data_IF_142703806514
#
_entry.id   IF_142703806514
#
_cell.length_a   1.000
_cell.length_b   1.000
_cell.length_c   1.000
_cell.angle_alpha   90.00
_cell.angle_beta   90.00
_cell.angle_gamma   90.00
#
_symmetry.space_group_name_H-M   'P 1'
#
loop_
_entity.id
_entity.type
_entity.pdbx_description
1 polymer ?
#
# COMPACT_ATOMS: atom_id res chain seq x y z
N UNK A 1 9.89 12.38 15.35
CA UNK A 1 9.00 12.64 14.14
C UNK A 1 8.03 13.76 14.09
N UNK A 2 7.16 13.57 15.36
CA UNK A 2 5.54 14.27 15.71
C UNK A 2 6.06 15.76 15.67
N UNK A 3 7.61 16.27 15.91
CA UNK A 3 7.67 18.09 16.28
C UNK A 3 8.07 18.00 14.48
N UNK A 4 8.55 16.86 13.85
CA UNK A 4 9.15 17.52 12.32
C UNK A 4 8.09 17.33 11.47
N UNK A 5 6.86 16.85 11.85
CA UNK A 5 5.54 16.85 11.18
C UNK A 5 4.76 18.06 11.38
N UNK A 6 4.80 18.05 12.61
CA UNK A 6 3.82 19.75 12.79
C UNK A 6 4.62 20.93 12.48
N UNK A 7 5.89 20.53 11.84
CA UNK A 7 6.46 21.79 11.04
C UNK A 7 6.11 22.22 9.75
N UNK A 8 5.46 20.71 9.17
CA UNK A 8 4.82 20.86 8.18
C UNK A 8 3.78 20.89 7.55
N UNK A 9 3.33 20.47 7.92
CA UNK A 9 1.55 20.26 8.29
C UNK A 9 0.84 21.36 8.50
N UNK A 10 -0.24 21.86 8.86
CA UNK A 10 -1.08 23.26 8.86
C UNK A 10 -1.41 22.61 10.45
N UNK A 11 -1.62 23.16 11.57
CA UNK A 11 -1.91 22.89 13.00
C UNK A 11 -3.67 22.44 13.02
N UNK A 12 -3.35 21.56 13.53
CA UNK A 12 -4.61 20.85 13.60
C UNK A 12 -4.83 19.31 13.00
N UNK A 13 -3.84 19.24 11.70
CA UNK A 13 -4.65 18.19 11.10
C UNK A 13 -3.53 16.59 11.16
N UNK A 14 -3.12 16.85 12.18
CA UNK A 14 -2.25 15.45 12.89
C UNK A 14 -2.52 16.25 14.87
N UNK A 15 -2.85 14.85 15.21
CA UNK A 15 -2.85 13.31 14.83
C UNK A 15 -3.86 13.16 14.01
N UNK A 16 -3.90 12.13 12.96
CA UNK A 16 -5.35 11.67 12.13
C UNK A 16 -5.87 10.81 13.19
N UNK A 17 -7.07 11.17 13.40
CA UNK A 17 -7.91 10.56 14.42
C UNK A 17 -8.19 8.88 14.62
N UNK A 18 -8.10 8.46 13.19
CA UNK A 18 -8.35 7.06 12.90
C UNK A 18 -7.73 6.32 11.53
N UNK A 19 -6.76 5.58 12.06
CA UNK A 19 -6.29 4.60 10.67
C UNK A 19 -7.04 3.71 10.07
N UNK A 20 -7.73 3.58 8.92
CA UNK A 20 -8.58 2.91 8.56
C UNK A 20 -7.64 1.92 7.91
N UNK A 21 -7.85 0.39 8.34
CA UNK A 21 -7.10 -0.90 7.65
C UNK A 21 -7.26 -1.27 6.41
N UNK A 22 -6.58 -2.00 5.40
CA UNK A 22 -6.58 -2.08 4.00
C UNK A 22 -7.59 -3.36 4.26
N UNK A 23 -7.87 -4.10 3.20
CA UNK A 23 -8.36 -4.87 2.80
C UNK A 23 -8.11 -6.47 3.85
N UNK A 24 -8.60 -7.03 3.75
CA UNK A 24 -8.28 -8.58 5.09
C UNK A 24 -7.54 -9.20 4.42
N UNK A 25 -7.81 -9.83 2.51
CA UNK A 25 -6.96 -10.49 1.55
C UNK A 25 -5.67 -9.61 0.81
N UNK A 26 -5.25 -8.41 1.57
CA UNK A 26 -3.84 -7.51 0.93
C UNK A 26 -2.75 -8.01 1.07
N UNK A 27 -2.99 -9.01 2.63
CA UNK A 27 -1.70 -9.68 2.53
C UNK A 27 -1.22 -10.83 1.38
N UNK A 28 -2.76 -11.54 1.13
CA UNK A 28 -2.35 -12.69 -0.25
C UNK A 28 -1.92 -12.15 -1.22
N UNK A 29 -2.14 -10.79 -1.87
CA UNK A 29 -1.89 -10.17 -3.26
C UNK A 29 -0.41 -9.80 -2.94
N UNK A 30 0.45 -9.58 -1.60
CA UNK A 30 1.40 -9.20 -1.19
C UNK A 30 2.55 -10.74 -1.29
N UNK A 31 1.85 -11.93 -0.64
CA UNK A 31 2.51 -13.07 -0.51
C UNK A 31 2.40 -13.59 -2.13
N UNK A 32 1.94 -13.68 -2.72
CA UNK A 32 1.43 -14.50 -3.88
C UNK A 32 2.47 -14.43 -4.78
N UNK A 33 3.19 -12.97 -5.27
CA UNK A 33 4.16 -12.93 -5.93
C UNK A 33 5.83 -13.19 -5.84
N UNK A 34 6.21 -13.14 -4.35
CA UNK A 34 7.53 -13.16 -4.21
C UNK A 34 7.47 -14.71 -3.73
N UNK A 35 6.23 -15.75 -3.38
CA UNK A 35 5.94 -17.04 -3.07
C UNK A 35 6.24 -17.55 -4.56
N UNK A 36 5.34 -17.36 -5.79
CA UNK A 36 5.77 -17.91 -7.10
C UNK A 36 7.34 -17.53 -7.44
N UNK A 37 7.85 -16.50 -7.37
CA UNK A 37 9.39 -16.32 -7.44
C UNK A 37 10.14 -17.14 -6.91
N UNK A 38 10.18 -17.10 -5.96
CA UNK A 38 10.87 -18.23 -5.00
C UNK A 38 10.51 -19.89 -5.26
N UNK A 39 9.52 -20.26 -5.84
CA UNK A 39 9.23 -21.53 -6.09
C UNK A 39 9.78 -21.96 -7.43
N UNK A 40 9.32 -20.63 -8.53
CA UNK A 40 10.32 -20.70 -9.78
C UNK A 40 11.62 -21.22 -9.61
N UNK A 41 12.74 -20.03 -8.80
CA UNK A 41 14.02 -20.06 -8.14
C UNK A 41 14.20 -21.55 -7.20
N UNK A 42 13.74 -22.27 -6.89
CA UNK A 42 13.57 -23.31 -6.28
C UNK A 42 13.44 -24.60 -7.43
N UNK A 43 12.44 -24.32 -8.09
CA UNK A 43 12.74 -25.17 -9.33
C UNK A 43 14.15 -25.52 -10.24
N UNK A 44 14.27 -24.15 -10.81
CA UNK A 44 15.57 -23.89 -11.30
C UNK A 44 16.56 -24.34 -10.69
N UNK A 45 16.99 -24.37 -9.07
CA UNK A 45 18.02 -25.12 -8.42
C UNK A 45 18.02 -26.37 -8.48
N UNK A 46 17.20 -26.86 -8.04
CA UNK A 46 16.73 -28.27 -7.94
C UNK A 46 17.77 -28.69 -9.42
N UNK A 47 17.27 -28.43 -10.42
CA UNK A 47 17.76 -28.91 -11.86
C UNK A 47 19.38 -28.71 -11.74
N UNK A 48 20.10 -27.82 -10.97
CA UNK A 48 21.56 -27.82 -11.26
C UNK A 48 22.04 -28.57 -9.85
N UNK A 49 21.36 -28.15 -8.70
CA UNK A 49 22.21 -28.61 -6.99
C UNK A 49 21.26 -29.87 -6.62
N UNK A 50 20.10 -30.30 -7.26
CA UNK A 50 19.93 -31.14 -6.92
C UNK A 50 18.88 -31.29 -5.25
N UNK A 51 18.71 -31.72 -4.34
CA UNK A 51 18.20 -31.85 -3.13
C UNK A 51 18.68 -30.29 -2.56
N UNK A 52 20.20 -29.68 -2.61
CA UNK A 52 19.89 -27.93 -1.98
C UNK A 52 19.22 -26.90 -3.01
N UNK A 53 18.41 -27.42 -3.82
CA UNK A 53 18.04 -26.73 -4.48
C UNK A 53 16.37 -25.93 -3.76
N UNK A 54 15.85 -27.17 -2.99
CA UNK A 54 14.75 -27.06 -2.12
C UNK A 54 14.91 -25.88 -1.42
N UNK A 55 16.12 -25.57 -0.99
CA UNK A 55 16.28 -24.51 0.28
C UNK A 55 15.70 -22.91 0.71
N UNK A 56 15.78 -22.45 -0.59
CA UNK A 56 14.57 -21.75 -1.25
C UNK A 56 13.16 -21.53 -0.39
N UNK A 57 12.71 -22.57 -0.58
CA UNK A 57 11.52 -23.04 0.03
C UNK A 57 11.24 -22.58 1.66
N UNK A 58 12.74 -22.83 1.79
CA UNK A 58 12.31 -21.83 3.61
C UNK A 58 11.93 -20.75 3.96
N UNK A 59 12.63 -20.01 2.87
CA UNK A 59 11.72 -18.81 3.06
C UNK A 59 10.35 -18.41 2.60
N UNK A 60 9.38 -19.56 2.51
CA UNK A 60 7.94 -19.45 2.67
C UNK A 60 7.42 -19.22 3.71
N UNK A 61 7.18 -19.84 4.53
CA UNK A 61 6.95 -19.57 5.82
C UNK A 61 7.29 -18.11 6.25
N UNK A 62 8.21 -17.51 5.73
CA UNK A 62 8.73 -16.22 6.87
C UNK A 62 7.98 -15.32 5.31
N UNK A 63 8.02 -15.20 4.39
CA UNK A 63 7.04 -14.50 3.97
C UNK A 63 5.72 -14.21 3.89
N UNK A 64 5.70 -15.21 4.39
CA UNK A 64 3.80 -15.65 4.35
C UNK A 64 3.81 -14.69 6.00
N UNK A 65 4.37 -14.77 7.18
CA UNK A 65 4.47 -14.02 8.60
C UNK A 65 4.70 -12.79 8.42
N UNK A 66 6.26 -12.33 7.05
CA UNK A 66 5.51 -11.03 6.89
C UNK A 66 4.84 -10.37 6.22
N UNK A 67 4.12 -10.98 5.27
CA UNK A 67 3.04 -10.32 4.55
C UNK A 67 1.66 -9.97 5.56
N UNK A 68 1.69 -11.12 6.41
CA UNK A 68 0.67 -10.68 7.42
C UNK A 68 0.86 -9.87 8.77
N UNK A 69 1.63 -9.64 8.92
CA UNK A 69 2.33 -8.44 9.48
C UNK A 69 2.27 -7.01 8.98
N UNK A 70 3.12 -7.12 7.73
CA UNK A 70 2.64 -5.99 6.79
C UNK A 70 0.83 -5.70 7.26
N UNK A 71 0.12 -6.60 6.57
CA UNK A 71 -1.07 -6.22 6.31
C UNK A 71 -1.69 -5.94 7.12
N UNK A 72 -1.83 -6.05 8.83
CA UNK A 72 -1.85 -5.54 9.77
C UNK A 72 -1.15 -4.29 10.62
N UNK A 73 -0.51 -3.54 9.59
CA UNK A 73 0.47 -2.04 10.26
C UNK A 73 0.08 -1.40 8.84
N UNK A 74 -0.15 -2.12 7.74
CA UNK A 74 -0.74 -0.99 6.95
C UNK A 74 -2.46 -0.20 7.20
N UNK A 75 -2.43 1.17 6.55
CA UNK A 75 -3.59 1.27 6.94
C UNK A 75 -3.58 2.71 6.52
N UNK A 76 -4.22 3.58 6.02
CA UNK A 76 -4.49 5.15 5.11
C UNK A 76 -5.74 5.54 6.33
N UNK A 77 -5.59 6.74 6.33
CA UNK A 77 -6.28 8.23 7.08
C UNK A 77 -6.36 9.06 6.25
N UNK A 78 -8.02 9.34 6.29
CA UNK A 78 -8.52 10.40 5.46
C UNK A 78 -9.12 11.87 6.80
N UNK A 79 -8.14 12.77 7.14
CA UNK A 79 -9.02 13.84 7.45
C UNK A 79 -8.53 15.05 7.74
N UNK A 80 -9.15 16.26 7.32
CA UNK A 80 -9.20 17.33 7.09
C UNK A 80 -8.13 18.03 6.40
N UNK A 81 -8.69 17.33 4.70
CA UNK A 81 -8.10 17.99 3.71
C UNK A 81 -6.52 17.74 3.42
N UNK A 82 -6.52 15.90 4.45
CA UNK A 82 -4.59 15.59 4.37
C UNK A 82 -5.41 14.02 3.84
N UNK A 83 -4.46 13.38 2.96
CA UNK A 83 -3.96 11.90 3.18
C UNK A 83 -3.70 11.63 3.81
N UNK A 84 -3.42 10.52 4.52
CA UNK A 84 -2.16 9.84 4.89
C UNK A 84 -2.01 8.15 4.67
N UNK A 85 -0.89 7.41 4.52
CA UNK A 85 -0.69 6.14 4.43
C UNK A 85 0.89 5.73 4.89
N UNK A 86 0.07 4.86 5.61
CA UNK A 86 1.22 4.72 6.43
C UNK A 86 1.17 2.68 5.84
N UNK A 87 2.63 2.25 5.61
CA UNK A 87 2.78 1.09 4.81
C UNK A 87 4.49 0.79 5.49
N UNK A 88 4.26 -0.98 5.79
CA UNK A 88 5.57 -1.72 6.71
C UNK A 88 5.95 -1.50 7.84
N UNK A 89 6.52 -2.71 7.46
CA UNK A 89 6.48 -3.66 9.34
C UNK A 89 7.84 -2.72 10.03
N UNK A 90 9.11 -3.32 9.15
CA UNK A 90 10.56 -2.87 10.21
C UNK A 90 11.16 -1.56 9.40
N UNK A 91 10.85 -1.04 8.21
CA UNK A 91 10.92 0.08 7.83
C UNK A 91 9.55 0.29 8.23
N UNK A 92 8.87 1.45 8.80
CA UNK A 92 7.34 2.38 9.13
C UNK A 92 8.14 3.43 8.11
N UNK A 93 6.87 3.41 6.35
CA UNK A 93 6.76 5.19 5.63
C UNK A 93 5.55 5.13 5.51
N UNK A 94 5.37 6.73 5.98
CA UNK A 94 4.30 7.41 6.29
C UNK A 94 4.96 8.33 4.83
N UNK A 95 3.44 8.38 3.97
CA UNK A 95 3.68 9.43 3.01
C UNK A 95 2.23 10.11 3.51
N UNK A 96 2.25 11.37 3.42
CA UNK A 96 1.25 12.57 3.21
C UNK A 96 0.79 13.09 2.15
N UNK A 97 -0.08 13.34 1.54
CA UNK A 97 -0.62 14.45 0.54
C UNK A 97 -2.01 15.31 1.15
N UNK A 98 -1.69 16.51 1.19
CA UNK A 98 -2.43 17.64 1.01
C UNK A 98 -3.50 17.56 -0.06
N UNK A 99 -4.52 17.21 -0.16
CA UNK A 99 -6.05 17.30 -0.80
C UNK A 99 -6.16 18.14 -1.62
N UNK A 100 -5.51 19.57 -1.18
CA UNK A 100 -5.69 20.55 -2.23
C UNK A 100 -4.44 20.83 -3.10
N UNK A 101 -3.50 19.95 -3.05
CA UNK A 101 -2.40 19.73 -4.36
C UNK A 101 -2.34 18.52 -5.06
N UNK A 102 -3.70 17.89 -4.30
CA UNK A 102 -3.85 16.58 -5.94
C UNK A 102 -4.67 17.40 -6.71
N UNK A 103 -4.40 16.76 -7.95
CA UNK A 103 -4.36 17.05 -9.33
C UNK A 103 -5.48 16.23 -9.92
N UNK A 104 -5.53 14.99 -9.55
CA UNK A 104 -6.21 14.05 -10.24
C UNK A 104 -6.16 12.75 -9.35
N UNK A 105 -7.32 12.07 -9.32
CA UNK A 105 -7.33 10.78 -8.66
C UNK A 105 -7.66 9.77 -9.79
N UNK A 106 -7.39 8.76 -9.41
CA UNK A 106 -7.89 7.90 -10.99
C UNK A 106 -7.59 6.00 -9.72
N UNK A 107 -8.82 5.56 -10.33
CA UNK A 107 -9.01 4.17 -9.48
C UNK A 107 -8.59 3.16 -10.24
N UNK A 108 -7.75 2.25 -9.87
CA UNK A 108 -7.09 1.30 -10.72
C UNK A 108 -7.17 0.10 -10.39
N UNK A 109 -7.72 -0.65 -10.84
CA UNK A 109 -8.08 -2.10 -10.64
C UNK A 109 -7.42 -3.27 -11.11
N UNK A 110 -6.47 -3.99 -10.62
CA UNK A 110 -5.89 -5.31 -11.76
C UNK A 110 -7.08 -6.36 -11.92
N UNK A 111 -6.88 -7.58 -12.61
CA UNK A 111 -7.89 -8.39 -12.87
C UNK A 111 -7.68 -9.48 -11.80
N UNK A 112 -6.84 -9.57 -10.69
CA UNK A 112 -6.43 -10.37 -9.58
C UNK A 112 -7.10 -9.22 -8.30
N UNK A 113 -7.67 -7.99 -8.55
CA UNK A 113 -7.58 -7.09 -7.45
C UNK A 113 -9.54 -7.17 -7.50
N UNK A 114 -10.12 -7.47 -8.78
CA UNK A 114 -11.40 -7.91 -9.20
C UNK A 114 -11.98 -8.78 -8.88
N UNK A 115 -10.82 -10.05 -8.67
CA UNK A 115 -11.52 -11.19 -7.78
C UNK A 115 -11.72 -10.96 -6.57
N UNK A 116 -11.10 -10.65 -6.02
CA UNK A 116 -11.03 -9.79 -4.41
C UNK A 116 -11.60 -9.06 -4.14
N UNK A 117 -12.29 -8.26 -4.51
CA UNK A 117 -13.17 -6.84 -4.37
C UNK A 117 -12.24 -5.62 -3.68
N UNK A 118 -11.36 -5.73 -4.81
CA UNK A 118 -9.63 -4.75 -3.85
C UNK A 118 -9.77 -3.77 -5.32
N UNK A 119 -9.63 -2.57 -4.76
CA UNK A 119 -8.63 -1.71 -5.49
C UNK A 119 -7.86 -0.95 -5.42
N UNK A 120 -6.78 0.40 -6.10
CA UNK A 120 -6.02 0.22 -5.43
C UNK A 120 -6.50 2.50 -6.05
N UNK A 121 -6.58 3.01 -5.20
CA UNK A 121 -6.91 4.52 -5.39
C UNK A 121 -5.41 5.48 -5.66
N UNK A 122 -5.10 6.46 -7.04
CA UNK A 122 -4.20 7.11 -7.06
C UNK A 122 -4.18 8.56 -6.59
N UNK A 123 -3.53 9.09 -6.30
CA UNK A 123 -3.49 10.87 -5.81
C UNK A 123 -2.01 11.12 -7.21
N UNK A 124 -2.43 12.37 -8.12
CA UNK A 124 -1.23 12.51 -8.43
C UNK A 124 -1.13 14.18 -7.79
N UNK A 125 -0.21 14.48 -7.34
CA UNK A 125 0.38 16.06 -6.78
C UNK A 125 0.87 17.10 -8.27
N UNK A 126 0.86 17.81 -7.61
CA UNK A 126 1.52 19.21 -8.83
C UNK A 126 3.00 19.10 -8.91
N UNK A 127 3.34 18.57 -7.63
CA UNK A 127 4.95 18.77 -7.49
C UNK A 127 5.48 17.03 -7.46
N UNK A 128 4.80 16.32 -8.49
CA UNK A 128 5.26 14.90 -8.26
C UNK A 128 6.32 15.24 -9.58
N UNK A 129 7.28 15.60 -9.54
CA UNK A 129 8.05 15.31 -10.65
C UNK A 129 8.51 14.27 -10.98
N UNK A 130 9.18 13.56 -12.10
CA UNK A 130 9.47 12.32 -12.91
C UNK A 130 9.84 11.21 -11.72
N UNK A 131 10.50 11.37 -10.72
CA UNK A 131 11.01 11.07 -9.43
C UNK A 131 9.91 10.69 -8.41
N UNK A 132 9.35 11.70 -8.00
CA UNK A 132 8.28 11.56 -6.64
C UNK A 132 6.93 10.22 -6.74
N UNK A 133 7.22 9.35 -5.93
CA UNK A 133 5.94 8.21 -5.99
C UNK A 133 4.23 9.18 -5.70
N UNK A 134 3.38 9.29 -6.60
CA UNK A 134 2.36 9.45 -7.11
C UNK A 134 1.65 8.69 -5.61
N UNK A 135 1.06 8.98 -4.73
CA UNK A 135 0.35 8.73 -3.62
C UNK A 135 -0.89 7.72 -3.82
N UNK A 136 -0.05 6.59 -3.63
CA UNK A 136 -1.06 5.09 -3.59
C UNK A 136 -1.92 4.78 -2.50
N UNK A 137 -3.22 4.71 -1.87
CA UNK A 137 -3.92 3.54 -1.18
C UNK A 137 -4.12 2.30 -1.60
N UNK A 138 -3.15 1.66 -1.45
CA UNK A 138 -3.64 0.09 -1.95
C UNK A 138 -4.54 -1.13 -1.44
N UNK A 139 -4.97 -2.05 -2.24
CA UNK A 139 -6.09 -2.89 -1.75
C UNK A 139 -7.02 -2.58 -0.93
N UNK A 140 -7.83 -1.42 -1.19
CA UNK A 140 -9.13 -0.82 -0.56
C UNK A 140 -10.17 -2.00 -0.89
N UNK A 141 -11.02 -2.33 -0.14
CA UNK A 141 -12.35 -2.49 -0.55
C UNK A 141 -12.63 -1.94 -1.83
N UNK A 142 -13.62 -2.33 -2.66
CA UNK A 142 -13.87 -1.42 -3.72
C UNK A 142 -14.44 -0.47 -3.47
N UNK A 143 -15.74 -0.73 -2.74
CA UNK A 143 -16.69 0.44 -2.05
C UNK A 143 -15.88 1.40 -1.13
N UNK A 144 -15.13 1.31 -0.86
CA UNK A 144 -14.60 2.19 0.35
C UNK A 144 -13.04 2.88 -0.55
N UNK A 145 -12.61 2.43 -1.70
CA UNK A 145 -11.78 2.75 -3.18
C UNK A 145 -12.99 3.71 -4.00
N UNK A 146 -13.62 3.78 -4.02
CA UNK A 146 -14.85 4.34 -4.80
C UNK A 146 -15.45 5.78 -3.83
N UNK A 147 -15.77 5.46 -2.76
CA UNK A 147 -16.11 6.95 -1.75
C UNK A 147 -15.11 7.31 -1.45
N UNK A 148 -13.80 6.82 -1.47
CA UNK A 148 -12.41 7.58 -1.15
C UNK A 148 -12.17 8.43 -2.89
N UNK A 149 -12.52 8.28 -3.49
CA UNK A 149 -12.31 8.53 -4.82
C UNK A 149 -13.27 9.76 -4.98
N UNK A 150 -14.68 9.73 -4.68
CA UNK A 150 -15.60 10.38 -4.78
C UNK A 150 -15.50 11.95 -4.21
N UNK A 151 -14.90 11.66 -2.59
CA UNK A 151 -14.97 12.33 -1.92
C UNK A 151 -13.71 13.31 -1.84
N UNK A 152 -12.44 12.49 -3.21
CA UNK A 152 -11.22 13.23 -3.50
C UNK A 152 -11.54 13.84 -4.63
N UNK A 153 -12.56 13.54 -5.08
CA UNK A 153 -12.61 14.42 -6.73
C UNK A 153 -14.08 15.26 -6.57
N UNK A 154 -14.72 15.38 -5.53
CA UNK A 154 -15.33 16.62 -4.85
C UNK A 154 -14.50 17.47 -4.03
N UNK A 155 -13.20 17.40 -3.49
CA UNK A 155 -12.44 18.41 -2.87
C UNK A 155 -11.22 19.27 -3.76
N UNK A 156 -11.23 18.77 -5.26
CA UNK A 156 -10.50 19.47 -5.79
C UNK A 156 -11.21 19.84 -6.85
N UNK A 157 -12.47 19.60 -6.93
CA UNK A 157 -13.77 19.88 -8.45
C UNK A 157 -14.11 21.59 -7.86
#
# INVERSE_FOLDING_TARGET
>A
IAQIIGAVLPAGSWPVAEWLPLHPNAWKRRFKVPAFFLLSVSAVCVFWFGYYGLLPLLGIPWLYVQSKIWARHAGYAHANGLIAVREGWIGKHWRFAQTRKVQAVYLKQSPFDRRHGMATVFCDTVNAGMSEPILAVRYLPFDEAMRLHDTLAAEIS
#
